data_IF_454110903335
#
_entry.id   IF_454110903335
#
_cell.length_a   1.000
_cell.length_b   1.000
_cell.length_c   1.000
_cell.angle_alpha   90.00
_cell.angle_beta   90.00
_cell.angle_gamma   90.00
#
_symmetry.space_group_name_H-M   'P 1'
#
loop_
_entity.id
_entity.type
_entity.pdbx_description
1 polymer ?
#
# COMPACT_ATOMS: atom_id res chain seq x y z
N UNK A 1 37.30 -27.15 7.22
CA UNK A 1 37.67 -25.33 6.92
C UNK A 1 36.67 -24.73 7.69
N UNK A 2 37.29 -24.18 8.39
CA UNK A 2 36.67 -23.06 10.03
C UNK A 2 35.66 -21.89 9.01
N UNK A 3 34.37 -22.16 8.86
CA UNK A 3 33.74 -20.78 8.65
C UNK A 3 34.32 -19.75 9.12
N UNK A 4 34.23 -18.49 8.87
CA UNK A 4 34.63 -17.09 9.76
C UNK A 4 33.68 -16.97 9.74
N UNK A 5 33.70 -16.91 11.29
CA UNK A 5 32.55 -15.99 11.72
C UNK A 5 32.68 -14.39 11.71
N UNK A 6 31.84 -14.14 10.84
CA UNK A 6 31.47 -12.54 10.36
C UNK A 6 30.63 -11.97 11.55
N UNK A 7 31.58 -11.49 12.30
CA UNK A 7 30.87 -10.62 13.77
C UNK A 7 30.18 -9.32 13.07
N UNK A 8 28.81 -9.63 13.18
CA UNK A 8 27.90 -8.70 12.58
C UNK A 8 28.30 -7.05 12.90
N UNK A 9 28.59 -6.53 12.72
CA UNK A 9 29.31 -5.15 13.07
C UNK A 9 27.94 -4.18 13.61
N UNK A 10 27.81 -4.14 14.90
CA UNK A 10 26.89 -3.14 15.33
C UNK A 10 26.97 -1.66 15.70
N UNK A 11 26.48 -1.27 15.76
CA UNK A 11 26.36 0.67 15.53
C UNK A 11 26.79 0.93 16.86
N UNK A 12 27.60 1.49 17.34
CA UNK A 12 28.07 1.94 19.28
C UNK A 12 26.52 2.72 19.70
N UNK A 13 26.57 2.23 20.99
CA UNK A 13 25.19 2.73 21.78
C UNK A 13 25.09 4.64 21.64
N UNK A 14 26.42 5.25 21.32
CA UNK A 14 26.29 6.81 20.94
C UNK A 14 25.39 7.06 20.07
N UNK A 15 25.96 6.58 19.00
CA UNK A 15 25.05 6.80 17.27
C UNK A 15 23.86 6.34 17.49
N UNK A 16 23.20 5.22 18.18
CA UNK A 16 22.21 4.45 18.52
C UNK A 16 21.39 5.47 19.36
N UNK A 17 21.66 6.29 20.30
CA UNK A 17 21.02 7.15 21.11
C UNK A 17 20.75 8.62 19.83
N UNK A 18 21.48 8.76 18.92
CA UNK A 18 20.85 10.13 17.88
C UNK A 18 18.95 10.30 17.76
N UNK A 19 18.65 11.33 17.54
CA UNK A 19 17.43 11.49 16.77
C UNK A 19 16.97 10.71 15.91
N UNK A 20 17.89 10.58 14.72
CA UNK A 20 17.90 10.27 13.39
C UNK A 20 17.41 8.19 13.32
N UNK A 21 18.14 8.06 14.89
CA UNK A 21 18.18 6.10 14.60
C UNK A 21 17.28 5.75 15.97
N UNK A 22 16.47 6.99 16.27
CA UNK A 22 15.42 6.41 17.12
C UNK A 22 14.35 5.41 16.44
N UNK A 23 13.65 5.93 15.36
CA UNK A 23 12.93 4.73 14.60
C UNK A 23 13.60 3.50 14.74
N UNK A 24 14.63 3.18 14.38
CA UNK A 24 15.29 1.92 14.33
C UNK A 24 15.52 1.17 15.60
N UNK A 25 15.81 2.31 16.71
CA UNK A 25 15.44 1.80 18.06
C UNK A 25 14.43 1.51 18.22
N UNK A 26 13.35 2.22 18.45
CA UNK A 26 12.00 2.04 18.71
C UNK A 26 11.53 0.97 18.19
N UNK A 27 11.91 0.56 16.87
CA UNK A 27 11.22 -0.53 16.04
C UNK A 27 11.71 -1.93 16.67
N UNK A 28 13.27 -1.70 16.87
CA UNK A 28 14.07 -2.97 17.35
C UNK A 28 13.65 -3.42 19.02
N UNK A 29 13.31 -2.01 20.12
CA UNK A 29 13.14 -2.86 20.69
C UNK A 29 12.05 -3.11 21.42
N UNK A 30 10.26 -2.50 20.18
CA UNK A 30 9.16 -2.84 20.28
C UNK A 30 9.31 -4.50 19.94
N UNK A 31 10.14 -4.84 19.07
CA UNK A 31 9.55 -6.15 18.40
C UNK A 31 10.92 -7.12 19.30
N UNK A 32 12.04 -6.95 20.07
CA UNK A 32 11.99 -8.05 21.22
C UNK A 32 11.04 -7.90 22.17
N UNK A 33 10.39 -6.90 22.60
CA UNK A 33 9.44 -6.76 23.74
C UNK A 33 8.16 -7.87 23.58
N UNK A 34 7.65 -7.64 22.03
CA UNK A 34 6.75 -8.38 21.66
C UNK A 34 6.85 -9.89 21.73
N UNK A 35 8.29 -9.95 21.43
CA UNK A 35 9.06 -12.05 21.06
C UNK A 35 8.82 -11.93 23.14
N UNK A 36 9.40 -11.71 23.92
CA UNK A 36 9.22 -11.84 25.23
C UNK A 36 8.22 -11.84 25.82
N UNK A 37 7.46 -10.60 25.44
CA UNK A 37 5.72 -11.02 25.72
C UNK A 37 5.14 -11.79 25.74
N UNK A 38 5.17 -12.35 23.99
CA UNK A 38 4.61 -13.48 23.26
C UNK A 38 5.13 -14.87 24.42
N UNK A 39 6.19 -14.96 24.77
CA UNK A 39 6.91 -16.03 25.28
C UNK A 39 5.95 -16.09 26.58
N UNK A 40 6.15 -15.26 27.83
CA UNK A 40 5.53 -14.70 28.51
C UNK A 40 3.86 -15.03 28.82
N UNK A 41 3.23 -14.97 27.73
CA UNK A 41 2.04 -15.31 27.20
C UNK A 41 2.33 -16.59 26.98
N UNK A 42 2.76 -17.41 26.37
CA UNK A 42 2.44 -18.61 25.63
C UNK A 42 3.25 -19.71 26.72
N UNK A 43 3.76 -19.52 27.95
CA UNK A 43 4.43 -20.01 28.97
C UNK A 43 3.21 -19.88 30.46
N UNK A 44 2.51 -18.72 30.37
CA UNK A 44 1.18 -18.62 31.43
C UNK A 44 0.31 -18.61 30.81
N UNK A 45 -0.23 -19.34 29.73
CA UNK A 45 -1.48 -19.60 28.78
C UNK A 45 -1.68 -21.04 29.12
N UNK A 46 -2.04 -21.16 30.13
CA UNK A 46 -2.75 -22.56 30.25
C UNK A 46 -4.17 -22.62 29.62
N UNK A 47 -4.45 -23.41 28.47
CA UNK A 47 -5.08 -23.95 27.75
C UNK A 47 -5.75 -25.26 28.14
N UNK A 48 -7.56 -24.97 28.84
CA UNK A 48 -8.12 -26.22 29.80
C UNK A 48 -8.59 -26.55 28.43
N UNK A 49 -8.51 -27.72 27.75
CA UNK A 49 -9.11 -28.85 26.78
C UNK A 49 -10.25 -29.09 27.23
N UNK A 50 -11.34 -28.38 27.93
CA UNK A 50 -12.55 -28.54 28.05
C UNK A 50 -13.28 -29.14 26.33
N UNK A 51 -14.07 -30.41 26.43
CA UNK A 51 -14.66 -30.72 25.40
C UNK A 51 -15.67 -29.61 25.19
N UNK A 52 -15.73 -29.04 23.91
CA UNK A 52 -16.26 -27.93 23.24
C UNK A 52 -18.23 -28.48 23.15
N UNK A 53 -18.73 -28.45 24.19
CA UNK A 53 -19.83 -28.52 24.57
C UNK A 53 -20.31 -27.41 23.43
N UNK A 54 -20.33 -27.95 22.31
CA UNK A 54 -21.08 -26.37 21.32
C UNK A 54 -22.30 -26.46 21.51
N UNK A 55 -23.43 -27.31 22.23
CA UNK A 55 -24.72 -26.61 22.83
C UNK A 55 -25.12 -25.77 24.24
N UNK A 56 -24.11 -25.21 24.62
CA UNK A 56 -23.81 -24.71 25.87
C UNK A 56 -23.30 -23.22 25.87
N UNK A 57 -22.68 -23.12 24.35
CA UNK A 57 -22.84 -21.24 24.13
C UNK A 57 -23.78 -20.70 23.77
N UNK A 58 -23.24 -19.48 24.22
CA UNK A 58 -25.19 -18.50 24.03
C UNK A 58 -25.63 -18.62 22.99
N UNK A 59 -26.48 -18.93 22.81
CA UNK A 59 -26.97 -18.72 21.43
C UNK A 59 -27.23 -16.60 21.41
N UNK A 60 -27.34 -15.97 22.45
CA UNK A 60 -27.50 -14.29 22.55
C UNK A 60 -25.77 -14.46 22.91
N UNK A 61 -26.04 -13.11 22.06
CA UNK A 61 -24.85 -11.77 22.64
C UNK A 61 -25.58 -10.49 22.89
N UNK A 62 -25.54 -10.14 23.99
CA UNK A 62 -25.55 -9.05 24.84
C UNK A 62 -24.62 -8.10 24.36
N UNK A 63 -25.46 -7.49 23.49
CA UNK A 63 -23.79 -6.01 23.05
C UNK A 63 -24.55 -4.50 23.97
N UNK A 64 -23.86 -4.11 24.67
CA UNK A 64 -24.21 -2.52 25.36
C UNK A 64 -24.69 -1.56 23.88
N UNK A 65 -24.06 -1.67 23.20
CA UNK A 65 -23.86 -0.62 22.09
C UNK A 65 -24.88 -0.80 20.55
N UNK A 66 -25.62 0.49 20.86
CA UNK A 66 -26.41 0.21 19.00
C UNK A 66 -25.51 0.92 17.91
N UNK A 67 -24.72 0.75 18.46
CA UNK A 67 -23.83 0.91 16.21
C UNK A 67 -23.84 -0.12 15.81
N UNK A 68 -24.23 -1.55 16.01
CA UNK A 68 -24.49 -2.54 15.23
C UNK A 68 -25.88 -2.52 14.40
N UNK A 69 -27.26 -2.01 15.50
CA UNK A 69 -28.58 -2.74 15.43
C UNK A 69 -29.15 -1.32 14.31
N UNK A 70 -28.44 0.12 14.65
CA UNK A 70 -29.24 1.40 13.65
C UNK A 70 -28.61 2.07 12.81
N UNK A 71 -27.01 1.42 12.29
CA UNK A 71 -26.50 2.18 10.84
C UNK A 71 -25.92 3.27 11.37
N UNK A 72 -25.99 3.60 12.38
CA UNK A 72 -25.68 5.50 13.02
C UNK A 72 -24.73 6.16 11.59
N UNK A 73 -24.81 7.10 11.57
CA UNK A 73 -24.14 8.07 10.71
C UNK A 73 -22.70 8.81 11.04
N UNK A 74 -21.66 9.40 10.83
CA UNK A 74 -20.51 10.05 10.95
C UNK A 74 -21.31 10.81 11.86
N UNK A 75 -21.37 11.15 13.21
CA UNK A 75 -21.61 12.30 13.98
C UNK A 75 -21.02 13.90 13.66
N UNK A 76 -20.10 14.16 13.62
CA UNK A 76 -19.76 15.08 12.84
C UNK A 76 -20.09 15.70 11.67
N UNK A 77 -21.24 16.75 11.05
CA UNK A 77 -21.36 16.86 9.90
C UNK A 77 -21.41 18.15 9.94
N UNK A 78 -20.99 18.49 8.13
CA UNK A 78 -20.83 19.95 7.26
C UNK A 78 -22.03 19.74 6.33
N UNK A 79 -22.09 20.98 6.12
CA UNK A 79 -22.60 21.18 4.62
C UNK A 79 -22.18 22.41 4.08
N UNK A 80 -22.82 22.55 2.85
CA UNK A 80 -22.62 23.81 1.75
C UNK A 80 -21.40 24.31 1.61
N UNK A 81 -20.31 23.48 1.71
CA UNK A 81 -18.63 23.74 2.01
C UNK A 81 -18.43 24.74 3.29
N UNK A 82 -18.86 24.28 4.32
CA UNK A 82 -18.11 25.27 5.16
C UNK A 82 -17.16 24.39 5.90
N UNK A 83 -16.81 23.29 6.05
CA UNK A 83 -15.69 22.76 5.95
C UNK A 83 -15.47 21.51 4.96
N UNK A 84 -14.61 21.69 4.35
CA UNK A 84 -14.40 20.87 2.57
C UNK A 84 -13.80 19.12 3.51
N UNK A 85 -12.91 19.84 4.50
CA UNK A 85 -12.47 18.31 5.00
C UNK A 85 -13.46 17.33 5.67
N UNK A 86 -14.60 17.82 6.83
CA UNK A 86 -15.47 17.18 6.90
C UNK A 86 -16.17 16.69 5.90
N UNK A 87 -16.57 17.40 4.75
CA UNK A 87 -17.47 17.17 3.99
C UNK A 87 -16.98 15.64 2.80
N UNK A 88 -15.88 15.81 2.64
CA UNK A 88 -14.54 14.62 1.93
C UNK A 88 -15.32 13.17 3.25
N UNK A 89 -14.42 13.65 4.18
CA UNK A 89 -14.95 11.91 5.28
C UNK A 89 -16.50 11.78 5.45
N UNK A 90 -17.41 12.48 5.14
CA UNK A 90 -18.65 12.16 4.75
C UNK A 90 -19.40 11.51 3.79
N UNK A 91 -18.56 11.69 2.88
CA UNK A 91 -18.86 10.83 1.92
C UNK A 91 -17.99 9.78 1.12
N UNK A 92 -16.83 9.66 2.13
CA UNK A 92 -15.87 8.64 2.34
C UNK A 92 -16.87 7.38 2.99
N UNK A 93 -17.32 7.83 4.33
CA UNK A 93 -18.27 7.05 5.01
C UNK A 93 -19.45 6.70 4.32
N UNK A 94 -20.19 7.69 3.85
CA UNK A 94 -21.47 7.02 2.58
C UNK A 94 -20.74 6.34 1.87
N UNK A 95 -19.95 6.23 1.32
CA UNK A 95 -19.13 5.16 -0.23
C UNK A 95 -18.99 4.03 0.45
N UNK A 96 -18.26 3.68 1.76
CA UNK A 96 -18.27 2.30 2.64
C UNK A 96 -19.27 1.68 2.97
N UNK A 97 -20.43 2.45 3.30
CA UNK A 97 -22.00 2.10 3.48
C UNK A 97 -22.48 1.41 2.51
N UNK A 98 -22.17 1.88 1.34
CA UNK A 98 -23.09 1.54 0.05
C UNK A 98 -22.19 0.98 -0.45
N UNK A 99 -20.98 0.16 -0.35
CA UNK A 99 -20.37 -0.41 -0.89
C UNK A 99 -19.95 -0.23 -2.55
N UNK A 100 -20.20 0.94 -3.01
CA UNK A 100 -20.17 1.40 -3.83
C UNK A 100 -18.85 1.84 -3.95
N UNK A 101 -17.63 1.25 -4.20
CA UNK A 101 -16.51 1.77 -4.63
C UNK A 101 -16.76 2.18 -6.13
N UNK A 102 -16.31 3.81 -5.96
CA UNK A 102 -16.30 4.12 -7.64
C UNK A 102 -15.57 3.02 -8.00
N UNK A 103 -16.41 2.93 -9.15
CA UNK A 103 -16.04 2.03 -10.65
C UNK A 103 -14.95 2.69 -11.35
N UNK A 104 -13.60 1.80 -10.50
CA UNK A 104 -12.39 2.73 -11.15
C UNK A 104 -12.88 3.01 -12.61
N UNK A 105 -12.33 4.10 -13.21
CA UNK A 105 -13.33 4.57 -14.43
C UNK A 105 -12.32 4.01 -15.24
N UNK A 106 -12.04 2.83 -15.64
CA UNK A 106 -11.50 2.16 -16.97
C UNK A 106 -12.28 2.76 -18.01
N UNK A 107 -11.52 3.59 -18.43
CA UNK A 107 -11.84 3.74 -19.82
C UNK A 107 -12.04 2.64 -21.14
N UNK A 108 -13.35 1.90 -21.27
CA UNK A 108 -13.36 1.53 -21.91
C UNK A 108 -12.03 1.13 -23.52
N UNK A 109 -12.17 -0.34 -23.84
CA UNK A 109 -11.05 -0.18 -24.77
C UNK A 109 -11.89 0.78 -26.41
N UNK A 110 -12.97 0.86 -26.36
CA UNK A 110 -13.71 1.28 -27.31
C UNK A 110 -14.12 3.06 -26.95
N UNK A 111 -13.82 3.35 -25.80
CA UNK A 111 -13.54 4.68 -25.45
C UNK A 111 -12.29 5.14 -25.81
N UNK A 112 -11.44 4.15 -25.28
CA UNK A 112 -9.58 4.58 -25.80
C UNK A 112 -9.14 4.85 -27.70
N UNK A 113 -9.80 3.76 -28.05
CA UNK A 113 -9.97 3.57 -28.98
C UNK A 113 -10.39 4.82 -30.33
N UNK A 114 -11.74 5.71 -29.74
CA UNK A 114 -12.05 6.65 -29.81
C UNK A 114 -11.21 8.01 -29.57
N UNK A 115 -10.71 8.15 -28.34
CA UNK A 115 -9.95 8.83 -28.05
C UNK A 115 -8.58 9.00 -28.97
N UNK A 116 -8.25 8.18 -29.21
CA UNK A 116 -6.84 7.97 -29.93
C UNK A 116 -6.85 8.32 -31.28
N UNK A 117 -8.42 7.59 -31.90
CA UNK A 117 -8.48 8.03 -33.71
C UNK A 117 -8.29 9.78 -33.30
N UNK A 118 -9.28 10.12 -32.71
CA UNK A 118 -9.19 12.11 -32.62
C UNK A 118 -8.57 12.79 -32.65
N UNK A 119 -7.18 11.96 -31.56
CA UNK A 119 -5.56 12.73 -31.33
C UNK A 119 -4.73 12.52 -32.33
N UNK A 120 -4.57 11.29 -33.39
CA UNK A 120 -3.99 11.00 -34.96
C UNK A 120 -4.85 11.42 -35.82
N UNK A 121 -5.81 11.83 -36.19
CA UNK A 121 -6.79 12.78 -36.94
C UNK A 121 -6.44 14.31 -36.81
N UNK A 122 -6.33 14.79 -35.29
CA UNK A 122 -6.09 16.48 -35.34
C UNK A 122 -4.48 16.52 -35.21
N UNK A 123 -3.56 15.30 -35.54
CA UNK A 123 -2.02 16.27 -35.94
C UNK A 123 -1.32 16.30 -34.77
N UNK A 124 -1.54 16.29 -33.67
CA UNK A 124 -0.97 16.77 -32.65
C UNK A 124 -0.06 15.26 -31.76
N UNK A 125 0.21 14.52 -32.37
CA UNK A 125 1.06 13.41 -32.01
C UNK A 125 1.89 13.79 -32.47
N UNK A 126 3.20 14.48 -31.84
CA UNK A 126 4.84 14.12 -31.66
C UNK A 126 5.04 12.42 -31.85
N UNK A 127 5.38 12.48 -33.12
CA UNK A 127 5.55 10.88 -33.33
C UNK A 127 7.17 10.89 -32.97
N UNK A 128 7.42 10.49 -31.73
CA UNK A 128 8.72 10.03 -31.15
C UNK A 128 8.92 8.44 -31.72
N UNK A 129 9.49 8.42 -32.23
CA UNK A 129 10.04 7.07 -33.12
C UNK A 129 10.03 5.80 -33.33
N UNK A 130 8.79 5.50 -32.48
CA UNK A 130 8.03 3.80 -31.93
C UNK A 130 7.03 3.22 -33.05
N UNK A 131 6.84 4.37 -34.15
CA UNK A 131 5.53 4.33 -34.61
C UNK A 131 5.85 3.61 -36.64
N UNK A 132 7.20 3.45 -36.28
CA UNK A 132 7.55 3.54 -37.54
C UNK A 132 7.51 1.82 -37.78
N UNK A 133 7.85 1.13 -37.01
CA UNK A 133 8.34 -0.67 -36.67
C UNK A 133 6.92 -1.13 -36.96
N UNK A 134 5.79 -0.72 -36.72
CA UNK A 134 4.87 -1.11 -36.39
C UNK A 134 3.96 -1.25 -38.04
N UNK A 135 4.13 -0.65 -38.65
CA UNK A 135 3.51 -0.41 -40.48
C UNK A 135 4.87 -0.80 -41.53
N UNK A 136 5.97 -1.27 -40.80
CA UNK A 136 6.75 -1.85 -41.62
C UNK A 136 7.12 -3.53 -41.76
N UNK A 137 6.08 -3.95 -42.11
CA UNK A 137 6.28 -5.71 -42.76
C UNK A 137 6.78 -5.82 -43.41
N UNK A 138 7.87 -5.54 -44.10
CA UNK A 138 8.30 -5.66 -45.35
C UNK A 138 9.93 -5.10 -46.00
N UNK A 139 10.56 -4.76 -44.66
CA UNK A 139 11.79 -4.88 -44.87
C UNK A 139 12.61 -4.99 -43.83
N UNK A 140 13.54 -6.16 -44.38
CA UNK A 140 14.16 -6.78 -43.25
C UNK A 140 14.97 -6.80 -42.16
N UNK A 141 16.12 -6.53 -41.47
CA UNK A 141 16.36 -6.08 -39.80
C UNK A 141 17.09 -5.13 -40.01
N UNK A 142 16.96 -4.26 -39.76
CA UNK A 142 17.81 -2.63 -39.15
C UNK A 142 18.62 -3.11 -38.37
N UNK A 143 19.84 -2.51 -38.11
CA UNK A 143 20.75 -2.65 -37.46
C UNK A 143 20.93 -1.57 -36.06
N UNK A 144 20.40 -2.08 -34.81
CA UNK A 144 20.39 -1.02 -33.55
C UNK A 144 21.86 -0.37 -33.67
N UNK A 145 21.64 1.01 -33.73
CA UNK A 145 22.59 1.86 -32.74
C UNK A 145 22.93 1.77 -31.90
N UNK A 146 24.33 1.30 -30.75
CA UNK A 146 24.43 1.06 -29.53
C UNK A 146 24.97 2.06 -28.80
N UNK A 147 24.53 2.91 -28.10
CA UNK A 147 25.14 4.27 -27.60
C UNK A 147 26.09 3.81 -26.22
N UNK A 148 27.38 3.81 -26.41
CA UNK A 148 28.05 3.39 -25.50
C UNK A 148 28.10 4.31 -24.24
N UNK A 149 27.72 3.84 -23.43
CA UNK A 149 27.54 4.35 -21.66
C UNK A 149 29.42 4.63 -21.25
N UNK A 150 29.18 5.86 -20.91
CA UNK A 150 30.53 6.48 -20.21
C UNK A 150 30.61 6.97 -18.96
N UNK A 151 31.56 6.50 -18.24
CA UNK A 151 31.30 6.51 -17.04
C UNK A 151 30.96 8.10 -16.31
N UNK A 152 30.18 8.41 -15.49
CA UNK A 152 29.84 10.06 -14.76
C UNK A 152 30.49 9.70 -13.73
N UNK A 153 31.56 10.59 -13.22
CA UNK A 153 32.15 11.15 -12.02
C UNK A 153 31.05 11.51 -11.08
N UNK A 154 31.39 11.33 -9.62
CA UNK A 154 30.15 12.03 -9.04
C UNK A 154 30.81 13.37 -8.86
N UNK A 155 29.52 14.04 -8.43
CA UNK A 155 29.78 15.70 -8.20
C UNK A 155 30.63 15.70 -6.69
N UNK A 156 31.54 16.74 -7.04
CA UNK A 156 32.08 17.03 -5.79
C UNK A 156 31.16 17.57 -4.76
N UNK A 157 30.53 16.96 -3.48
CA UNK A 157 30.29 18.05 -2.41
C UNK A 157 31.13 18.70 -1.43
#
# INVERSE_FOLDING_TARGET
>A
MAAADMKKTKLSKAVLGLKFMQRTVIRLEKEQNEDENNRLIDDEHWVIDQPVEKSAQSCFEINPSYVSCEGLVFGRMSFLGFNPEIEKLMKIDDLERTGKREDETSVGDEEMANRFSQIVHSGNLKRHGYAEDLLASNSGPVPRKRFKRKFLKPLDI
#
